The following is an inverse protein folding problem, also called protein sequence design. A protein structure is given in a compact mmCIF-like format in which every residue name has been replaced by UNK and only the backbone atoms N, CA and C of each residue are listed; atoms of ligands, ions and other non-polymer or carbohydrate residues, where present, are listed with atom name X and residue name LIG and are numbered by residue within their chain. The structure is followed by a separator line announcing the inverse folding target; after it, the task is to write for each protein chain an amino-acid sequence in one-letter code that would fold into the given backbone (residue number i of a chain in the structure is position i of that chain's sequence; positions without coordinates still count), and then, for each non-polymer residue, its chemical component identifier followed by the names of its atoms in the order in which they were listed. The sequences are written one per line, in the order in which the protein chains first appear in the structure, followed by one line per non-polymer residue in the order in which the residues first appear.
data_IF_367756720048
#
_entry.id   IF_367756720048
#
_cell.length_a   1.000
_cell.length_b   1.000
_cell.length_c   1.000
_cell.angle_alpha   90.00
_cell.angle_beta   90.00
_cell.angle_gamma   90.00
#
_symmetry.space_group_name_H-M   'P 1'
#
loop_
_entity.id
_entity.type
_entity.pdbx_description
1 polymer ?
#
# COMPACT_ATOMS: atom_id res chain seq x y z
N UNK A 1 -10.92 24.82 27.10
CA UNK A 1 -11.93 24.23 27.55
C UNK A 1 -13.23 24.48 26.21
N UNK A 2 -13.23 25.28 25.61
CA UNK A 2 -14.56 25.34 24.45
C UNK A 2 -13.66 24.95 23.21
N UNK A 3 -12.58 25.52 22.86
CA UNK A 3 -11.65 25.18 21.87
C UNK A 3 -11.43 23.44 21.86
N UNK A 4 -11.09 22.81 23.13
CA UNK A 4 -10.92 21.52 23.64
C UNK A 4 -11.89 20.21 23.39
N UNK A 5 -12.64 20.96 23.80
CA UNK A 5 -14.32 20.45 23.92
C UNK A 5 -14.71 20.58 22.04
N UNK A 6 -14.20 21.60 21.88
CA UNK A 6 -14.82 21.29 20.08
C UNK A 6 -13.73 20.72 19.07
N UNK A 7 -12.06 20.22 19.48
CA UNK A 7 -11.71 19.37 19.19
C UNK A 7 -12.03 17.89 19.23
N UNK A 8 -12.31 17.83 20.56
CA UNK A 8 -12.71 16.33 21.08
C UNK A 8 -13.87 15.60 20.40
N UNK A 9 -15.40 16.67 20.32
CA UNK A 9 -16.41 16.65 19.18
C UNK A 9 -15.59 16.07 17.85
N UNK A 10 -14.80 16.86 17.63
CA UNK A 10 -14.62 16.56 15.68
C UNK A 10 -13.82 15.33 15.41
N UNK A 11 -12.85 14.95 16.64
CA UNK A 11 -12.62 13.64 16.85
C UNK A 11 -13.44 12.44 16.89
N UNK A 12 -14.46 12.49 17.34
CA UNK A 12 -14.97 11.54 17.65
C UNK A 12 -16.10 11.51 16.89
N UNK A 13 -16.40 12.82 16.18
CA UNK A 13 -17.55 12.40 14.22
C UNK A 13 -16.73 12.00 13.62
N UNK A 14 -15.47 12.00 13.55
CA UNK A 14 -14.78 11.74 11.91
C UNK A 14 -14.55 10.26 12.36
N UNK A 15 -13.96 9.87 14.04
CA UNK A 15 -13.54 8.28 14.01
C UNK A 15 -14.38 7.24 13.58
N UNK A 16 -16.10 8.28 13.66
CA UNK A 16 -16.88 7.04 13.86
C UNK A 16 -17.36 6.75 12.82
N UNK A 17 -17.63 8.08 11.56
CA UNK A 17 -18.12 7.66 10.23
C UNK A 17 -17.61 6.49 9.92
N UNK A 18 -18.66 5.73 9.29
CA UNK A 18 -18.33 5.06 8.12
C UNK A 18 -17.47 5.14 7.01
N UNK A 19 -16.38 4.73 6.56
CA UNK A 19 -15.70 5.45 5.39
C UNK A 19 -15.46 4.21 4.34
N UNK A 20 -15.09 5.14 3.44
CA UNK A 20 -14.90 4.45 2.10
C UNK A 20 -13.44 5.10 1.22
N UNK A 21 -12.47 4.04 1.20
CA UNK A 21 -11.40 4.36 0.80
C UNK A 21 -10.91 3.89 -0.58
N UNK A 22 -11.08 4.91 -2.16
CA UNK A 22 -10.83 4.40 -3.13
C UNK A 22 -9.42 4.55 -3.67
N UNK A 23 -8.62 5.28 -2.91
CA UNK A 23 -7.23 5.75 -3.56
C UNK A 23 -6.36 5.48 -2.75
N UNK A 24 -5.65 4.11 -1.87
CA UNK A 24 -4.70 3.96 -1.20
C UNK A 24 -3.66 3.10 -1.62
N UNK A 25 -2.11 3.87 -1.98
CA UNK A 25 -1.21 2.71 -2.16
C UNK A 25 -0.90 1.90 -1.41
N UNK A 26 -0.83 0.78 -1.07
CA UNK A 26 0.15 0.15 -0.34
C UNK A 26 0.98 0.66 0.48
N UNK A 27 2.36 0.61 -0.56
CA UNK A 27 3.49 1.08 -0.14
C UNK A 27 3.37 2.50 0.59
N UNK A 28 2.51 3.36 0.40
CA UNK A 28 2.42 4.87 0.61
C UNK A 28 1.27 5.32 2.22
N UNK A 29 0.89 3.84 2.83
CA UNK A 29 -0.07 3.57 3.57
C UNK A 29 0.26 3.14 4.41
N UNK A 30 1.98 2.67 4.75
CA UNK A 30 2.77 2.18 5.64
C UNK A 30 2.98 3.30 6.86
N UNK A 31 2.50 2.64 7.80
CA UNK A 31 2.64 3.54 9.19
C UNK A 31 4.15 3.29 9.59
N UNK A 32 4.65 4.00 10.41
CA UNK A 32 5.62 4.15 11.46
C UNK A 32 5.45 2.87 12.07
N UNK A 33 4.37 2.49 12.42
CA UNK A 33 4.95 1.45 13.13
C UNK A 33 5.13 -0.06 11.94
N UNK A 34 4.39 0.22 11.00
CA UNK A 34 5.03 -0.98 9.87
C UNK A 34 6.14 -0.87 9.83
N UNK A 35 6.88 0.55 9.46
CA UNK A 35 8.17 0.63 9.01
C UNK A 35 9.30 0.16 10.41
N UNK A 36 9.03 0.72 11.52
CA UNK A 36 9.83 -0.24 12.67
C UNK A 36 9.95 -1.49 12.63
N UNK A 37 8.77 -2.43 12.18
CA UNK A 37 8.49 -3.69 11.87
C UNK A 37 9.53 -3.94 10.87
N UNK A 38 9.49 -3.54 9.55
CA UNK A 38 10.42 -3.83 8.78
C UNK A 38 11.78 -3.62 8.95
N UNK A 39 11.97 -2.48 9.44
CA UNK A 39 13.52 -2.53 9.82
C UNK A 39 14.29 -2.85 10.93
N UNK A 40 13.37 -3.74 11.85
CA UNK A 40 13.89 -4.99 12.85
C UNK A 40 13.82 -6.04 12.35
N UNK A 41 13.25 -6.33 10.96
CA UNK A 41 13.58 -7.77 9.96
C UNK A 41 14.97 -7.75 9.42
N UNK A 42 15.65 -6.38 8.78
CA UNK A 42 16.24 -5.92 8.18
C UNK A 42 17.80 -5.27 8.88
N UNK A 43 18.37 -5.51 9.78
CA UNK A 43 19.61 -5.05 10.59
C UNK A 43 20.41 -4.81 9.84
N UNK A 44 21.00 -5.36 8.72
CA UNK A 44 22.08 -4.90 8.06
C UNK A 44 21.35 -3.53 7.09
N UNK A 45 20.39 -3.40 7.10
CA UNK A 45 20.18 -2.20 6.12
C UNK A 45 20.08 -0.78 7.13
N UNK A 46 21.33 -0.17 6.39
CA UNK A 46 22.02 1.20 7.58
C UNK A 46 20.61 2.30 7.23
N UNK A 47 19.53 2.31 7.41
CA UNK A 47 18.69 3.50 6.99
C UNK A 47 18.49 3.93 8.44
N UNK A 48 19.11 5.37 8.34
CA UNK A 48 18.92 6.23 8.98
C UNK A 48 17.31 6.85 9.81
N UNK A 49 17.49 6.99 11.10
CA UNK A 49 15.75 6.90 11.67
C UNK A 49 15.13 7.78 11.07
N UNK A 50 15.91 9.12 10.75
CA UNK A 50 15.65 10.43 10.12
C UNK A 50 14.41 10.62 8.82
N UNK A 51 15.11 9.50 8.45
CA UNK A 51 14.13 9.23 6.46
C UNK A 51 13.01 8.79 6.91
N UNK A 52 12.65 7.60 7.95
CA UNK A 52 11.65 6.88 8.17
C UNK A 52 10.60 7.56 9.05
N UNK A 53 10.73 8.62 9.62
CA UNK A 53 9.89 9.04 10.70
C UNK A 53 9.05 10.53 10.18
N UNK A 54 7.98 9.89 9.62
CA UNK A 54 6.68 11.06 9.20
C UNK A 54 6.15 11.74 11.17
N UNK A 55 7.23 13.06 11.17
CA UNK A 55 5.88 13.68 11.90
C UNK A 55 4.52 14.21 11.42
N UNK A 56 3.81 13.76 12.50
CA UNK A 56 2.34 14.23 11.79
C UNK A 56 2.63 15.72 11.52
N UNK A 57 2.29 16.61 10.66
CA UNK A 57 2.07 17.87 10.15
C UNK A 57 2.63 18.79 9.20
N UNK A 58 3.48 17.64 8.61
CA UNK A 58 4.61 18.40 7.85
C UNK A 58 4.23 17.96 6.44
N UNK A 59 4.21 19.32 6.00
CA UNK A 59 3.76 18.60 4.29
C UNK A 59 4.92 18.49 3.76
N UNK A 60 5.23 17.31 2.80
CA UNK A 60 6.58 17.42 1.93
C UNK A 60 6.16 17.78 0.53
N UNK A 61 7.20 17.81 -0.31
CA UNK A 61 7.35 17.94 -1.68
C UNK A 61 7.02 16.49 -2.82
N UNK A 62 6.56 16.78 -3.77
CA UNK A 62 6.50 14.98 -4.64
C UNK A 62 7.88 14.23 -4.51
N UNK A 63 9.16 15.18 -4.48
CA UNK A 63 10.37 14.46 -4.64
C UNK A 63 10.51 13.74 -3.33
N UNK A 64 10.57 14.61 -2.05
CA UNK A 64 10.68 13.27 -0.76
C UNK A 64 9.90 12.24 -0.60
N UNK A 65 8.36 12.48 -1.31
CA UNK A 65 7.57 11.37 -1.01
C UNK A 65 8.06 10.43 -2.09
N UNK A 66 8.65 10.24 -3.24
CA UNK A 66 9.59 9.34 -3.96
C UNK A 66 10.72 8.83 -3.29
N UNK A 67 11.40 9.83 -2.48
CA UNK A 67 12.54 9.45 -2.02
C UNK A 67 11.87 8.42 -0.30
N UNK A 68 10.96 8.01 -0.05
CA UNK A 68 10.72 7.68 0.96
C UNK A 68 9.66 6.11 -0.28
N UNK A 69 9.02 6.49 -1.15
CA UNK A 69 9.06 5.00 -1.62
C UNK A 69 10.53 3.91 -2.22
N UNK A 70 11.30 4.91 -2.24
CA UNK A 70 12.76 4.21 -2.39
C UNK A 70 13.17 3.26 -0.93
N UNK A 71 13.11 4.30 -0.39
CA UNK A 71 13.40 3.16 1.17
C UNK A 71 12.30 2.22 1.46
N UNK A 72 10.92 2.47 1.39
CA UNK A 72 10.02 1.33 1.19
C UNK A 72 10.05 -0.17 0.48
N UNK A 73 10.63 0.26 -0.77
CA UNK A 73 10.89 -0.81 -1.49
C UNK A 73 12.38 -1.51 -1.33
N UNK A 74 12.91 -1.06 -0.73
CA UNK A 74 14.41 -1.81 -0.09
C UNK A 74 13.42 -2.26 1.37
N UNK A 75 12.99 -2.23 2.18
CA UNK A 75 12.41 -2.47 3.11
C UNK A 75 11.20 -4.26 2.78
N UNK A 76 10.55 -3.71 1.41
CA UNK A 76 10.22 -5.04 1.16
C UNK A 76 9.95 -5.32 -0.29
N UNK A 77 11.23 -6.58 -0.12
CA UNK A 77 11.35 -7.37 -0.80
C UNK A 77 11.34 -8.48 -1.15
N UNK A 78 10.57 -9.25 0.06
CA UNK A 78 10.49 -10.30 0.29
C UNK A 78 8.67 -10.33 -0.11
N UNK A 79 7.56 -11.69 -0.28
CA UNK A 79 6.79 -11.92 -0.39
C UNK A 79 5.99 -11.81 1.20
N UNK A 80 6.86 -12.15 1.86
CA UNK A 80 6.90 -12.13 3.81
C UNK A 80 6.68 -11.14 4.08
N UNK A 81 6.89 -9.70 3.61
CA UNK A 81 7.27 -8.31 4.02
C UNK A 81 5.44 -7.58 3.46
N UNK A 82 5.22 -7.78 1.78
CA UNK A 82 4.28 -7.64 1.23
C UNK A 82 3.01 -8.29 1.93
N UNK A 83 2.91 -9.16 2.56
CA UNK A 83 2.24 -9.92 3.58
C UNK A 83 1.92 -8.88 4.39
N UNK A 84 2.71 -9.12 5.42
CA UNK A 84 3.06 -8.24 6.28
C UNK A 84 2.53 -6.84 6.60
N UNK A 85 2.85 -6.41 5.60
CA UNK A 85 2.48 -5.03 5.55
C UNK A 85 1.00 -4.69 4.78
N UNK A 86 0.75 -5.95 3.88
CA UNK A 86 -0.81 -5.60 3.31
C UNK A 86 -1.72 -5.70 4.69
N UNK A 87 -1.63 -6.59 5.32
CA UNK A 87 -2.19 -7.13 6.85
C UNK A 87 -2.19 -6.17 8.01
N UNK A 88 -0.84 -5.18 8.21
CA UNK A 88 -1.04 -3.92 8.87
C UNK A 88 -1.85 -3.39 8.71
N UNK A 89 -2.02 -2.78 7.03
CA UNK A 89 -2.51 -1.43 6.40
C UNK A 89 -3.97 -1.48 6.15
N UNK A 90 -4.50 -3.32 6.29
CA UNK A 90 -6.05 -3.36 5.98
C UNK A 90 -6.32 -2.65 7.93
N UNK A 91 -5.82 -3.59 8.56
CA UNK A 91 -6.27 -3.53 10.06
C UNK A 91 -6.04 -1.53 10.58
N UNK A 92 -5.22 -1.19 10.41
CA UNK A 92 -5.03 0.28 10.25
C UNK A 92 -5.95 1.09 9.71
N UNK A 93 -6.52 0.65 8.49
CA UNK A 93 -7.70 1.34 7.67
C UNK A 93 -9.52 0.93 8.39
N UNK A 94 -9.18 -0.35 8.95
CA UNK A 94 -10.34 -0.95 9.47
C UNK A 94 -10.36 0.12 10.87
N UNK A 95 -9.62 0.12 11.46
CA UNK A 95 -9.27 0.92 13.04
C UNK A 95 -9.69 2.08 12.78
N UNK A 96 -9.60 3.17 11.64
CA UNK A 96 -9.90 4.06 11.36
C UNK A 96 -11.73 4.35 10.95
N UNK A 97 -12.00 3.24 10.83
CA UNK A 97 -13.28 2.91 10.85
C UNK A 97 -14.01 3.10 8.48
N UNK A 98 -13.00 2.75 8.14
CA UNK A 98 -13.28 2.39 6.67
C UNK A 98 -13.56 1.26 7.02
N UNK A 99 -14.49 1.04 6.17
CA UNK A 99 -15.96 0.06 5.31
C UNK A 99 -15.18 -1.03 4.02
N UNK A 100 -15.13 0.58 3.24
CA UNK A 100 -14.55 -0.52 1.98
C UNK A 100 -12.99 0.51 1.40
N UNK A 101 -12.55 -0.57 0.87
CA UNK A 101 -11.27 -0.50 0.93
C UNK A 101 -10.43 -0.59 -0.67
N UNK A 102 -10.61 0.36 -1.74
CA UNK A 102 -9.72 -0.16 -3.19
C UNK A 102 -7.94 0.06 -2.42
N UNK A 103 -7.30 -1.09 -2.42
CA UNK A 103 -6.42 -1.00 -2.17
C UNK A 103 -5.35 -1.10 -3.24
N UNK A 104 -4.29 -0.50 -3.78
CA UNK A 104 -3.83 -0.42 -5.06
C UNK A 104 -2.24 -0.38 -4.83
N UNK A 105 -1.47 -1.37 -5.86
CA UNK A 105 -0.19 -1.52 -5.78
C UNK A 105 0.46 -1.48 -7.48
N UNK A 106 1.75 -1.42 -7.38
CA UNK A 106 2.58 -1.88 -8.30
C UNK A 106 3.16 -3.30 -8.13
N UNK A 107 2.93 -4.05 -9.04
CA UNK A 107 4.11 -5.16 -8.63
C UNK A 107 4.86 -5.21 -8.58
N UNK A 108 6.17 -5.47 -8.19
CA UNK A 108 7.20 -5.56 -8.42
C UNK A 108 7.92 -6.87 -8.31
N UNK A 109 9.11 -7.00 -9.04
CA UNK A 109 10.27 -8.16 -8.87
C UNK A 109 11.18 -7.91 -8.15
N UNK A 110 12.26 -8.49 -6.63
CA UNK A 110 13.29 -8.80 -6.88
C UNK A 110 13.93 -9.80 -7.32
N UNK A 111 15.10 -9.84 -7.29
CA UNK A 111 15.92 -10.36 -8.24
C UNK A 111 16.97 -11.19 -7.18
N UNK A 112 17.28 -10.75 -5.90
CA UNK A 112 17.97 -11.14 -5.10
C UNK A 112 17.36 -12.05 -3.91
N UNK A 113 16.14 -11.98 -3.87
CA UNK A 113 15.19 -12.68 -2.86
C UNK A 113 14.36 -13.79 -3.63
N UNK A 114 14.01 -13.43 -5.28
CA UNK A 114 13.61 -13.98 -5.98
C UNK A 114 12.37 -13.86 -5.92
N UNK A 115 11.52 -12.56 -5.60
CA UNK A 115 10.27 -12.43 -5.29
C UNK A 115 9.84 -11.88 -6.85
N UNK A 116 8.52 -12.49 -7.69
CA UNK A 116 8.70 -12.41 -8.89
C UNK A 116 7.04 -10.89 -8.83
N UNK A 117 6.55 -10.70 -10.02
CA UNK A 117 5.18 -9.68 -9.84
C UNK A 117 4.09 -10.45 -9.43
N UNK A 118 4.52 -11.85 -9.82
CA UNK A 118 2.85 -12.81 -9.62
C UNK A 118 2.90 -13.12 -8.30
N UNK A 119 4.26 -13.48 -7.27
CA UNK A 119 4.27 -14.27 -6.02
C UNK A 119 4.14 -12.38 -4.96
N UNK A 120 4.60 -11.12 -5.44
CA UNK A 120 3.88 -10.00 -5.11
C UNK A 120 2.63 -10.38 -4.85
N UNK A 121 1.90 -10.20 -5.99
CA UNK A 121 0.23 -10.15 -6.32
C UNK A 121 -0.38 -11.45 -5.30
N UNK A 122 0.08 -12.18 -5.52
CA UNK A 122 -0.24 -13.55 -4.72
C UNK A 122 0.33 -12.93 -2.77
N UNK A 123 0.80 -12.48 -2.77
CA UNK A 123 0.83 -11.90 -1.03
C UNK A 123 -0.24 -10.84 -0.83
N UNK A 124 -0.20 -9.66 -1.33
CA UNK A 124 -1.23 -8.76 -1.44
C UNK A 124 -2.46 -10.04 -0.99
N UNK A 125 -3.29 -10.87 -1.92
CA UNK A 125 -4.25 -11.28 -2.00
C UNK A 125 -4.25 -12.29 -0.54
N UNK A 126 -3.20 -12.86 -0.38
CA UNK A 126 -3.35 -13.39 1.12
C UNK A 126 -3.11 -12.89 2.23
N UNK A 127 -2.22 -11.90 2.14
CA UNK A 127 -2.84 -10.53 2.99
C UNK A 127 -4.26 -10.06 3.20
N UNK A 128 -5.21 -9.91 1.98
CA UNK A 128 -6.84 -9.74 2.07
C UNK A 128 -7.45 -10.99 2.58
N UNK A 129 -7.26 -11.97 1.65
CA UNK A 129 -7.40 -13.43 2.50
C UNK A 129 -7.43 -13.60 4.28
N UNK A 130 -6.27 -13.14 4.73
CA UNK A 130 -6.24 -13.22 5.91
C UNK A 130 -6.79 -12.35 6.70
N UNK A 131 -6.75 -11.15 6.63
CA UNK A 131 -7.98 -9.92 7.25
C UNK A 131 -8.97 -10.43 7.28
N UNK A 132 -10.12 -10.81 6.25
CA UNK A 132 -11.41 -11.86 6.12
C UNK A 132 -11.44 -12.77 7.12
N UNK A 133 -10.30 -13.48 7.12
CA UNK A 133 -10.64 -14.58 8.22
C UNK A 133 -10.40 -14.44 9.56
N UNK A 134 -9.72 -13.05 9.38
CA UNK A 134 -9.52 -12.25 11.19
C UNK A 134 -10.68 -11.45 11.75
N UNK A 135 -11.73 -11.66 10.68
CA UNK A 135 -13.09 -10.63 10.52
C UNK A 135 -13.15 -8.98 11.05
N UNK A 136 -11.87 -8.81 10.40
CA UNK A 136 -12.00 -7.42 10.41
C UNK A 136 -13.41 -6.95 9.74
N UNK A 137 -13.24 -5.59 10.24
CA UNK A 137 -14.92 -4.95 9.98
C UNK A 137 -14.72 -4.36 8.63
N UNK A 138 -14.01 -4.85 7.52
CA UNK A 138 -13.65 -3.83 6.45
C UNK A 138 -13.90 -5.52 5.03
N UNK A 139 -14.45 -4.49 4.20
CA UNK A 139 -14.07 -5.36 2.60
C UNK A 139 -13.03 -4.47 1.90
N UNK A 140 -12.50 -5.73 1.00
CA UNK A 140 -11.21 -5.05 0.47
C UNK A 140 -11.29 -5.78 -0.95
N UNK A 141 -10.70 -4.52 -1.78
CA UNK A 141 -10.82 -5.01 -3.32
C UNK A 141 -9.14 -4.81 -3.59
N UNK A 142 -8.65 -4.96 -4.84
CA UNK A 142 -7.62 -4.89 -5.09
C UNK A 142 -7.13 -4.20 -6.74
N UNK A 143 -6.25 -3.21 -6.56
CA UNK A 143 -5.76 -2.84 -7.80
C UNK A 143 -4.68 -2.79 -7.85
N UNK A 144 -4.38 -3.36 -9.33
CA UNK A 144 -3.04 -3.73 -9.65
C UNK A 144 -2.72 -2.08 -10.36
N UNK A 145 -1.31 -1.88 -9.90
CA UNK A 145 -0.81 -0.31 -10.80
C UNK A 145 -0.02 -0.57 -11.91
N UNK A 146 0.02 0.03 -12.67
CA UNK A 146 0.99 0.26 -13.74
C UNK A 146 1.51 1.28 -13.60
N UNK A 147 3.41 1.45 -13.17
CA UNK A 147 4.10 3.05 -13.08
C UNK A 147 4.35 3.39 -14.45
N UNK A 148 4.03 4.51 -14.77
CA UNK A 148 4.24 5.04 -16.28
C UNK A 148 5.70 4.85 -16.35
N UNK A 149 6.34 4.93 -15.92
CA UNK A 149 8.23 4.81 -15.82
C UNK A 149 8.68 3.71 -16.55
N UNK A 150 7.46 2.40 -16.59
CA UNK A 150 7.52 0.99 -17.08
C UNK A 150 7.41 0.71 -18.74
N UNK A 151 6.80 2.20 -19.07
CA UNK A 151 6.27 2.14 -20.83
C UNK A 151 5.42 0.45 -20.85
N UNK A 152 5.29 0.61 -22.60
CA UNK A 152 4.38 -0.29 -22.88
C UNK A 152 4.32 -1.59 -22.79
N UNK A 153 5.75 -2.11 -22.59
CA UNK A 153 5.77 -3.62 -22.89
C UNK A 153 5.25 -4.25 -21.07
N UNK A 154 5.85 -3.10 -20.31
CA UNK A 154 5.74 -3.86 -18.70
C UNK A 154 4.43 -3.43 -18.48
N UNK A 155 3.60 -2.23 -18.90
CA UNK A 155 2.20 -1.74 -18.92
C UNK A 155 1.34 -3.22 -19.67
N UNK A 156 1.73 -3.77 -20.72
CA UNK A 156 0.83 -5.36 -20.93
C UNK A 156 1.47 -6.20 -20.01
N UNK A 157 2.58 -6.26 -19.96
CA UNK A 157 2.51 -7.58 -18.90
C UNK A 157 1.57 -7.36 -17.26
N UNK A 158 1.35 -6.14 -17.21
CA UNK A 158 0.99 -5.95 -15.99
C UNK A 158 -0.69 -6.05 -16.24
N UNK A 159 -1.24 -5.51 -17.32
CA UNK A 159 -2.71 -5.95 -17.75
C UNK A 159 -2.73 -7.49 -17.80
N UNK A 160 -2.19 -8.60 -18.52
CA UNK A 160 -2.28 -9.92 -18.71
C UNK A 160 -1.55 -9.97 -17.01
N UNK A 161 -1.12 -9.67 -16.44
CA UNK A 161 -1.38 -10.45 -14.75
C UNK A 161 -2.75 -9.60 -13.99
N UNK A 162 -3.10 -8.65 -14.38
CA UNK A 162 -4.42 -8.77 -13.76
C UNK A 162 -5.44 -9.04 -14.63
N UNK A 163 -5.42 -9.44 -15.36
CA UNK A 163 -6.48 -10.15 -16.16
C UNK A 163 -6.71 -11.68 -15.66
N UNK A 164 -5.29 -12.26 -15.36
CA UNK A 164 -5.19 -13.73 -14.86
C UNK A 164 -5.77 -13.63 -12.95
N UNK A 165 -5.68 -12.37 -12.22
CA UNK A 165 -5.76 -12.56 -11.22
C UNK A 165 -7.55 -12.08 -11.61
N UNK A 166 -7.85 -11.39 -12.05
CA UNK A 166 -9.42 -10.77 -12.33
C UNK A 166 -10.32 -12.16 -12.27
N UNK A 167 -9.52 -12.85 -13.36
CA UNK A 167 -11.06 -14.22 -13.84
C UNK A 167 -10.43 -15.63 -12.27
N UNK A 168 -9.85 -15.45 -11.18
CA UNK A 168 -9.01 -16.02 -10.58
C UNK A 168 -9.54 -15.93 -9.15
N UNK A 169 -9.63 -15.35 -9.06
CA UNK A 169 -10.09 -14.56 -7.31
C UNK A 169 -11.38 -13.51 -7.21
N UNK A 170 -11.84 -14.46 -7.94
CA UNK A 170 -13.89 -14.43 -7.41
C UNK A 170 -14.05 -13.13 -7.12
N UNK A 171 -13.69 -12.05 -7.99
CA UNK A 171 -13.98 -10.27 -7.45
C UNK A 171 -13.11 -9.65 -6.34
N UNK A 172 -12.05 -10.23 -6.01
CA UNK A 172 -11.53 -9.55 -5.21
C UNK A 172 -10.33 -8.73 -6.10
N UNK A 173 -9.80 -8.86 -6.89
CA UNK A 173 -9.08 -7.95 -8.39
C UNK A 173 -10.43 -7.20 -9.06
N UNK A 174 -10.49 -6.12 -8.77
CA UNK A 174 -11.35 -5.28 -9.81
C UNK A 174 -10.71 -4.97 -10.96
N UNK A 175 -9.99 -4.41 -11.25
CA UNK A 175 -9.11 -3.71 -12.24
C UNK A 175 -7.56 -3.27 -12.21
N UNK A 176 -7.27 -1.78 -12.67
CA UNK A 176 -6.16 -1.25 -13.00
C UNK A 176 -6.20 -0.20 -12.50
N UNK A 177 -5.02 0.09 -12.30
CA UNK A 177 -4.25 1.62 -11.99
C UNK A 177 -3.13 2.08 -12.84
N UNK A 178 -3.11 3.63 -13.32
CA UNK A 178 -2.41 3.94 -13.71
C UNK A 178 -1.35 5.46 -12.95
N UNK A 179 -0.20 4.79 -12.42
CA UNK A 179 0.32 5.95 -11.61
C UNK A 179 2.39 6.30 -11.51
N UNK A 180 2.82 6.45 -10.57
CA UNK A 180 3.93 7.32 -11.27
C UNK A 180 3.97 7.87 -11.43
N UNK A 181 5.54 8.63 -11.45
CA UNK A 181 5.96 9.78 -11.75
C UNK A 181 4.85 10.79 -13.07
N UNK A 182 4.13 11.97 -13.06
CA UNK A 182 3.22 11.80 -13.73
C UNK A 182 4.01 13.45 -15.00
N UNK A 183 5.50 13.54 -14.55
CA UNK A 183 6.63 13.88 -15.47
C UNK A 183 7.49 13.23 -16.52
N UNK A 184 6.94 11.47 -16.28
CA UNK A 184 7.64 10.51 -17.01
C UNK A 184 6.51 10.15 -17.87
N UNK A 185 6.96 10.42 -19.45
CA UNK A 185 6.12 9.88 -20.36
C UNK A 185 6.91 8.96 -21.12
N UNK A 186 6.86 7.53 -20.83
CA UNK A 186 7.29 6.22 -21.89
C UNK A 186 6.38 5.58 -22.79
N UNK A 187 5.30 5.99 -22.59
CA UNK A 187 4.40 6.03 -23.59
C UNK A 187 4.34 6.72 -25.14
N UNK A 188 4.68 6.06 -25.94
CA UNK A 188 5.33 7.02 -27.03
C UNK A 188 5.01 6.28 -28.18
#
# INVERSE_FOLDING_TARGET
MEAEEQQRWKTTFYSELPKVELHAHLNGSISSNTMKKLIAKKPGLKIHDQMTMIDKGKKRTLEECFQMFQIIHQLTTSPEDILMVTKDVIKEFADDGVKYLELRSTPRKDSATGMTKKTYVESVLEGIKQSKRENLDIDVRYLISIDRRGGPLVAKETVKLAEEFFLSTEGTVLGLDLSGDPTVSNFS
#
